data_IF_629631160810
#
_entry.id   IF_629631160810
#
_cell.length_a   1.000
_cell.length_b   1.000
_cell.length_c   1.000
_cell.angle_alpha   90.00
_cell.angle_beta   90.00
_cell.angle_gamma   90.00
#
_symmetry.space_group_name_H-M   'P 1'
#
loop_
_entity.id
_entity.type
_entity.pdbx_description
1 polymer ?
#
# COMPACT_ATOMS: atom_id res chain seq x y z
N UNK A 1 -10.88 -14.91 13.47
CA UNK A 1 -12.74 -14.46 12.88
C UNK A 1 -12.11 -13.11 12.52
N UNK A 2 -13.16 -12.61 10.80
CA UNK A 2 -13.12 -11.54 10.56
C UNK A 2 -14.50 -11.13 10.94
N UNK A 3 -14.95 -9.82 11.62
CA UNK A 3 -16.07 -8.94 11.71
C UNK A 3 -16.45 -8.22 10.76
N UNK A 4 -17.35 -8.36 9.93
CA UNK A 4 -17.58 -7.72 8.85
C UNK A 4 -19.08 -6.85 9.36
N UNK A 5 -19.52 -6.51 10.01
CA UNK A 5 -20.92 -5.74 10.66
C UNK A 5 -20.30 -4.22 10.62
N UNK A 6 -18.48 -3.60 10.53
CA UNK A 6 -18.71 -2.44 10.18
C UNK A 6 -18.76 -2.17 8.37
N UNK A 7 -18.19 -3.15 7.88
CA UNK A 7 -18.17 -3.14 6.38
C UNK A 7 -19.93 -3.13 6.05
N UNK A 8 -20.76 -4.42 6.88
CA UNK A 8 -22.16 -4.65 6.10
C UNK A 8 -23.54 -3.05 6.11
N UNK A 9 -22.95 -2.55 7.66
CA UNK A 9 -23.29 -1.15 7.68
C UNK A 9 -22.98 0.04 7.03
N UNK A 10 -21.47 -0.31 6.75
CA UNK A 10 -21.29 0.82 5.82
C UNK A 10 -21.47 0.82 4.06
N UNK A 11 -22.13 -0.25 3.36
CA UNK A 11 -22.66 -0.93 2.39
C UNK A 11 -24.18 -0.52 2.20
N UNK A 12 -24.82 -0.99 3.44
CA UNK A 12 -25.99 -1.17 3.49
C UNK A 12 -26.65 0.63 3.69
N UNK A 13 -25.65 1.75 4.42
CA UNK A 13 -25.79 3.01 4.79
C UNK A 13 -25.50 3.96 3.58
N UNK A 14 -25.67 5.32 3.84
CA UNK A 14 -25.58 6.42 3.25
C UNK A 14 -23.92 6.13 2.14
N UNK A 15 -23.63 5.51 3.08
CA UNK A 15 -22.17 5.60 2.48
C UNK A 15 -21.69 4.54 1.13
N UNK A 16 -22.33 3.38 1.35
CA UNK A 16 -22.67 2.73 0.08
C UNK A 16 -23.27 3.16 -1.06
N UNK A 17 -24.33 4.08 -0.92
CA UNK A 17 -25.26 4.46 -1.71
C UNK A 17 -24.46 5.87 -2.18
N UNK A 18 -23.59 6.80 -1.74
CA UNK A 18 -22.73 7.10 -1.99
C UNK A 18 -21.67 7.12 -2.99
N UNK A 19 -20.96 5.91 -2.84
CA UNK A 19 -20.02 4.65 -3.04
C UNK A 19 -20.39 4.58 -4.95
N UNK A 20 -22.28 3.88 -5.06
CA UNK A 20 -22.99 3.29 -6.10
C UNK A 20 -23.11 4.41 -6.83
N UNK A 21 -23.53 5.87 -6.31
CA UNK A 21 -23.86 6.96 -7.20
C UNK A 21 -22.47 7.40 -7.87
N UNK A 22 -21.14 7.41 -7.32
CA UNK A 22 -20.35 7.72 -7.86
C UNK A 22 -19.84 7.45 -8.87
N UNK A 23 -19.67 5.50 -8.74
CA UNK A 23 -19.54 4.28 -9.77
C UNK A 23 -20.79 4.61 -10.98
N UNK A 24 -22.08 5.00 -10.72
CA UNK A 24 -22.70 5.10 -11.81
C UNK A 24 -22.77 6.07 -12.53
N UNK A 25 -21.99 7.39 -11.94
CA UNK A 25 -22.14 8.32 -12.74
C UNK A 25 -20.66 8.54 -13.77
N UNK A 26 -19.84 7.12 -13.60
CA UNK A 26 -18.29 6.97 -14.31
C UNK A 26 -19.31 6.17 -15.57
N UNK A 27 -20.50 5.81 -15.56
CA UNK A 27 -21.07 4.42 -16.70
C UNK A 27 -21.20 5.27 -18.21
N UNK A 28 -20.53 4.75 -18.86
CA UNK A 28 -20.88 5.21 -20.60
C UNK A 28 -22.83 5.39 -21.12
N UNK A 29 -22.82 6.34 -21.52
CA UNK A 29 -23.93 6.31 -21.85
C UNK A 29 -24.67 5.34 -22.64
N UNK A 30 -25.71 4.19 -22.55
CA UNK A 30 -26.14 2.80 -23.10
C UNK A 30 -25.91 3.45 -24.77
N UNK A 31 -25.43 2.02 -25.36
CA UNK A 31 -25.83 2.20 -27.05
C UNK A 31 -27.44 2.13 -27.45
N UNK A 32 -27.90 2.14 -28.32
CA UNK A 32 -29.44 1.59 -28.81
C UNK A 32 -29.57 0.21 -28.70
N UNK A 33 -28.31 -0.85 -29.03
CA UNK A 33 -28.42 -2.31 -29.31
C UNK A 33 -28.01 -2.64 -27.93
N UNK A 34 -27.92 -1.87 -27.04
CA UNK A 34 -27.75 -2.34 -25.15
C UNK A 34 -29.01 -1.89 -24.65
N UNK A 35 -30.01 -1.32 -25.08
CA UNK A 35 -31.19 -1.20 -24.92
C UNK A 35 -32.16 -1.97 -25.36
N UNK A 36 -32.28 -2.50 -25.98
CA UNK A 36 -32.84 -3.01 -26.84
C UNK A 36 -32.98 -4.84 -26.12
N UNK A 37 -32.10 -4.58 -26.32
CA UNK A 37 -31.37 -6.19 -25.51
C UNK A 37 -31.83 -6.11 -24.21
N UNK A 38 -32.09 -5.37 -23.34
CA UNK A 38 -32.38 -5.22 -22.27
C UNK A 38 -34.22 -5.01 -22.29
N UNK A 39 -34.83 -4.67 -23.09
CA UNK A 39 -36.32 -4.57 -23.35
C UNK A 39 -36.77 -5.98 -24.08
N UNK A 40 -35.90 -7.06 -24.95
CA UNK A 40 -36.20 -8.32 -25.27
C UNK A 40 -35.78 -9.30 -24.28
N UNK A 41 -34.80 -9.00 -22.98
CA UNK A 41 -34.76 -9.74 -21.98
C UNK A 41 -36.08 -9.27 -20.93
N UNK A 42 -36.46 -8.13 -20.80
CA UNK A 42 -37.96 -7.64 -19.92
C UNK A 42 -38.93 -8.73 -20.85
N UNK A 43 -39.04 -8.43 -21.90
CA UNK A 43 -40.28 -9.16 -22.82
C UNK A 43 -40.12 -10.58 -22.56
N UNK A 44 -39.53 -10.99 -22.70
CA UNK A 44 -38.92 -12.68 -22.43
C UNK A 44 -39.36 -12.92 -21.16
N UNK A 45 -39.33 -12.19 -20.08
CA UNK A 45 -39.46 -12.72 -18.56
C UNK A 45 -40.47 -13.21 -18.09
N UNK A 46 -40.68 -14.12 -17.29
CA UNK A 46 -41.68 -14.27 -17.01
C UNK A 46 -42.29 -14.04 -15.32
N UNK A 47 -43.42 -13.50 -15.02
CA UNK A 47 -43.91 -12.79 -13.94
C UNK A 47 -43.25 -13.03 -12.74
N UNK A 48 -42.37 -12.00 -12.32
CA UNK A 48 -41.52 -11.79 -11.02
C UNK A 48 -40.23 -12.16 -10.78
N UNK A 49 -39.71 -12.31 -12.46
CA UNK A 49 -38.13 -12.24 -12.51
C UNK A 49 -37.83 -11.21 -12.94
N UNK A 50 -36.76 -10.54 -11.90
CA UNK A 50 -36.31 -9.33 -11.94
C UNK A 50 -34.82 -10.14 -13.44
N UNK A 51 -34.82 -8.57 -14.49
CA UNK A 51 -34.02 -8.15 -15.38
C UNK A 51 -33.36 -7.87 -14.89
N UNK A 52 -32.20 -7.78 -15.26
CA UNK A 52 -30.86 -6.81 -14.61
C UNK A 52 -30.34 -6.20 -15.69
N UNK A 53 -30.45 -4.49 -15.35
CA UNK A 53 -29.80 -3.47 -16.52
C UNK A 53 -28.01 -4.01 -16.62
N UNK A 54 -28.13 -3.61 -18.17
CA UNK A 54 -26.85 -3.28 -18.99
C UNK A 54 -25.99 -2.40 -18.25
N UNK A 55 -24.49 -2.73 -17.55
CA UNK A 55 -23.59 -1.61 -17.09
C UNK A 55 -23.10 -0.55 -18.08
N UNK A 56 -24.34 0.44 -18.39
CA UNK A 56 -24.11 1.30 -19.07
C UNK A 56 -24.88 2.45 -18.44
N UNK A 57 -25.40 3.92 -18.41
CA UNK A 57 -26.36 4.50 -18.14
C UNK A 57 -27.63 4.97 -19.17
N UNK A 58 -28.80 4.37 -18.66
CA UNK A 58 -29.85 4.33 -19.65
C UNK A 58 -30.07 5.63 -19.53
N UNK A 59 -31.25 6.11 -20.48
CA UNK A 59 -32.15 7.54 -20.61
C UNK A 59 -33.51 7.39 -19.75
N UNK A 60 -33.77 8.83 -19.23
CA UNK A 60 -34.89 8.92 -18.71
C UNK A 60 -36.12 8.04 -19.77
N UNK A 61 -37.34 7.41 -19.36
CA UNK A 61 -37.01 7.25 -17.50
C UNK A 61 -36.26 6.30 -16.89
N UNK A 62 -35.44 5.86 -17.39
CA UNK A 62 -35.51 3.85 -16.52
C UNK A 62 -34.28 4.67 -15.49
N UNK A 63 -33.41 5.61 -15.84
CA UNK A 63 -32.39 5.99 -14.90
C UNK A 63 -32.39 5.83 -13.55
N UNK A 64 -33.71 6.23 -12.93
CA UNK A 64 -34.47 5.99 -11.61
C UNK A 64 -35.06 4.70 -10.92
N UNK A 65 -35.44 3.56 -11.76
CA UNK A 65 -35.39 2.43 -11.44
C UNK A 65 -34.02 1.18 -11.30
N UNK A 66 -33.04 1.76 -12.60
CA UNK A 66 -31.82 1.52 -12.55
C UNK A 66 -30.57 1.87 -11.48
N UNK A 67 -31.23 3.09 -10.64
CA UNK A 67 -30.39 3.43 -10.08
C UNK A 67 -30.99 2.72 -8.56
N UNK A 68 -32.35 2.32 -8.55
CA UNK A 68 -33.24 1.57 -7.21
C UNK A 68 -32.69 -0.11 -7.27
N UNK A 69 -32.71 -0.74 -8.81
CA UNK A 69 -31.98 -1.64 -8.82
C UNK A 69 -30.54 -1.83 -8.46
N UNK A 70 -30.25 -1.62 -8.99
CA UNK A 70 -27.85 -1.52 -7.89
C UNK A 70 -28.00 -1.58 -6.86
N UNK A 71 -28.91 -0.22 -5.93
CA UNK A 71 -28.64 -0.24 -5.04
C UNK A 71 -29.37 -1.19 -3.69
N UNK A 72 -30.67 -1.70 -4.52
CA UNK A 72 -31.04 -3.29 -3.94
C UNK A 72 -29.83 -4.32 -4.17
N UNK A 73 -29.48 -4.52 -5.12
CA UNK A 73 -28.24 -5.67 -5.87
C UNK A 73 -27.16 -5.64 -4.91
N UNK A 74 -26.58 -4.41 -4.50
CA UNK A 74 -25.51 -3.89 -3.32
C UNK A 74 -26.55 -4.38 -1.91
N UNK A 75 -27.45 -4.04 -1.69
CA UNK A 75 -28.07 -4.44 -0.50
C UNK A 75 -28.16 -6.10 -0.30
N UNK A 76 -28.82 -6.88 -1.07
CA UNK A 76 -28.58 -8.29 -1.31
C UNK A 76 -27.70 -8.77 -1.24
N UNK A 77 -26.54 -8.17 -1.74
CA UNK A 77 -25.04 -8.62 -1.98
C UNK A 77 -24.83 -8.73 -0.18
N UNK A 78 -24.43 -7.45 0.14
CA UNK A 78 -24.54 -6.71 1.82
C UNK A 78 -25.10 -7.89 2.64
N UNK A 79 -26.22 -8.45 2.35
CA UNK A 79 -27.09 -9.37 3.54
C UNK A 79 -26.36 -10.45 3.19
N UNK A 80 -26.15 -11.08 2.23
CA UNK A 80 -24.95 -12.42 1.69
C UNK A 80 -23.85 -13.01 2.80
N UNK A 81 -23.57 -11.56 3.43
CA UNK A 81 -22.06 -11.65 3.76
C UNK A 81 -22.29 -11.87 4.96
N UNK A 82 -21.87 -12.63 5.83
CA UNK A 82 -22.39 -13.48 7.12
C UNK A 82 -21.19 -12.41 8.09
N UNK A 83 -22.00 -12.16 9.15
CA UNK A 83 -21.89 -11.21 9.97
C UNK A 83 -19.91 -11.33 10.81
N UNK A 84 -19.52 -12.54 10.50
CA UNK A 84 -18.57 -13.30 11.22
C UNK A 84 -17.86 -13.83 10.03
N UNK A 85 -16.51 -13.85 8.92
CA UNK A 85 -16.18 -14.57 8.39
C UNK A 85 -15.01 -15.47 8.94
N UNK A 86 -14.85 -16.81 9.03
CA UNK A 86 -14.18 -17.62 9.57
C UNK A 86 -12.59 -18.44 8.39
N UNK A 87 -12.04 -17.21 8.41
CA UNK A 87 -10.96 -16.44 8.05
C UNK A 87 -9.83 -18.27 7.97
N UNK A 88 -10.06 -18.51 9.21
CA UNK A 88 -9.32 -20.25 9.63
C UNK A 88 -10.07 -21.01 8.95
N UNK A 89 -11.24 -21.26 8.26
CA UNK A 89 -11.91 -22.19 7.44
C UNK A 89 -11.71 -22.36 6.17
N UNK A 90 -11.29 -21.22 5.30
CA UNK A 90 -11.19 -20.84 3.75
C UNK A 90 -9.77 -20.75 3.53
N UNK A 91 -9.24 -20.51 4.84
CA UNK A 91 -7.34 -20.40 3.83
C UNK A 91 -6.78 -21.85 4.76
N UNK A 92 -5.78 -22.44 4.36
CA UNK A 92 -5.26 -23.34 4.67
C UNK A 92 -4.03 -23.35 6.01
N UNK A 93 -4.19 -22.36 6.77
CA UNK A 93 -3.66 -21.54 7.62
C UNK A 93 -3.54 -22.67 9.20
N UNK A 94 -3.18 -24.03 9.66
CA UNK A 94 -3.35 -23.86 10.56
C UNK A 94 -3.28 -23.52 12.05
N UNK A 95 -3.58 -23.66 13.25
CA UNK A 95 -3.38 -22.94 14.22
C UNK A 95 -1.84 -22.83 14.59
N UNK A 96 -0.85 -23.21 14.23
CA UNK A 96 0.01 -23.24 14.72
C UNK A 96 1.56 -22.20 13.46
N UNK A 97 0.37 -22.61 12.26
CA UNK A 97 0.95 -21.69 11.27
C UNK A 97 0.55 -20.04 11.68
N UNK A 98 -1.26 -20.49 11.90
CA UNK A 98 -1.57 -18.31 12.54
C UNK A 98 -0.13 -18.27 13.86
N UNK A 99 -0.48 -19.33 15.01
CA UNK A 99 0.29 -18.88 16.07
C UNK A 99 2.02 -18.25 15.36
N UNK A 100 2.49 -18.74 14.59
CA UNK A 100 4.04 -18.49 14.04
C UNK A 100 4.02 -16.91 13.48
N UNK A 101 3.03 -17.17 12.18
CA UNK A 101 2.75 -15.71 11.57
C UNK A 101 2.63 -14.42 12.74
N UNK A 102 1.84 -14.48 13.69
CA UNK A 102 1.51 -13.69 14.79
C UNK A 102 2.39 -13.10 15.82
N UNK A 103 3.40 -14.64 15.85
CA UNK A 103 4.76 -14.06 16.91
C UNK A 103 5.70 -13.66 16.24
N UNK A 104 5.60 -13.67 14.58
CA UNK A 104 6.33 -13.22 13.79
C UNK A 104 6.40 -11.79 13.27
N UNK A 105 4.89 -11.49 13.51
CA UNK A 105 4.33 -10.20 13.27
C UNK A 105 4.74 -9.24 14.29
N UNK A 106 4.77 -9.55 15.57
CA UNK A 106 5.01 -9.19 17.53
C UNK A 106 6.57 -8.82 17.01
N UNK A 107 7.79 -9.87 16.93
CA UNK A 107 8.66 -9.49 16.66
C UNK A 107 9.42 -8.91 15.39
N UNK A 108 8.47 -8.66 14.47
CA UNK A 108 9.19 -8.03 13.87
C UNK A 108 8.40 -6.37 14.01
N UNK A 109 7.65 -6.01 14.69
CA UNK A 109 7.00 -4.73 14.86
C UNK A 109 8.07 -3.96 16.45
N UNK A 110 8.40 -5.26 17.12
CA UNK A 110 9.32 -4.95 18.04
C UNK A 110 10.80 -4.62 17.47
N UNK A 111 11.52 -5.32 16.73
CA UNK A 111 12.80 -5.29 15.87
C UNK A 111 12.49 -3.94 15.19
N UNK A 112 11.35 -3.68 14.64
CA UNK A 112 11.27 -2.01 13.85
C UNK A 112 11.21 -0.80 14.82
N UNK A 113 10.67 -1.34 16.08
CA UNK A 113 10.76 -0.49 17.18
C UNK A 113 12.12 0.59 17.57
N UNK A 114 12.92 -0.93 17.87
CA UNK A 114 13.96 -0.63 18.85
C UNK A 114 15.34 -1.12 17.83
N UNK A 115 14.85 -1.31 16.63
CA UNK A 115 16.18 -1.80 15.54
C UNK A 115 17.28 -0.16 15.45
N UNK A 116 16.54 0.80 15.20
CA UNK A 116 17.66 1.62 15.36
C UNK A 116 18.08 2.69 16.47
N UNK A 117 17.48 2.07 17.68
CA UNK A 117 18.74 1.95 18.66
C UNK A 117 19.96 1.16 18.98
N UNK A 118 19.62 -0.01 18.35
CA UNK A 118 20.85 -0.99 18.26
C UNK A 118 21.57 -0.28 17.14
N UNK A 119 21.31 0.30 16.18
CA UNK A 119 22.36 0.86 15.24
C UNK A 119 22.66 2.24 15.97
N UNK A 120 22.17 3.02 16.68
CA UNK A 120 23.10 4.28 17.23
C UNK A 120 23.47 3.95 18.26
N UNK A 121 23.70 2.81 18.94
CA UNK A 121 24.08 2.47 19.70
C UNK A 121 25.36 1.67 19.51
N UNK A 122 25.41 0.91 18.23
CA UNK A 122 26.73 0.22 17.47
C UNK A 122 27.51 1.19 17.59
N UNK A 123 26.80 2.64 16.50
CA UNK A 123 27.98 3.71 16.24
C UNK A 123 28.44 4.47 17.55
N UNK A 124 28.14 4.64 18.14
CA UNK A 124 28.48 4.87 19.60
C UNK A 124 30.06 4.28 19.93
N UNK A 125 29.28 2.73 20.40
CA UNK A 125 30.36 1.67 20.54
C UNK A 125 31.67 2.50 19.44
N UNK A 126 31.47 1.95 18.35
CA UNK A 126 32.53 2.14 17.56
C UNK A 126 33.01 3.69 17.43
N UNK A 127 32.46 4.84 17.37
CA UNK A 127 32.83 6.40 18.01
C UNK A 127 33.84 5.92 19.55
N UNK A 128 33.45 5.16 20.78
CA UNK A 128 34.78 5.41 21.78
C UNK A 128 35.56 4.44 21.74
N UNK A 129 35.62 3.24 20.70
CA UNK A 129 36.76 2.81 20.22
C UNK A 129 37.93 3.16 19.61
N UNK A 130 37.03 3.52 18.30
CA UNK A 130 38.29 3.99 17.24
C UNK A 130 38.26 5.43 17.02
N UNK A 131 37.36 6.47 17.22
CA UNK A 131 37.37 7.90 16.93
C UNK A 131 38.56 8.17 18.01
N UNK A 132 40.13 8.49 17.71
CA UNK A 132 40.95 8.57 18.74
C UNK A 132 41.33 10.63 17.88
N UNK A 133 41.35 10.82 17.01
CA UNK A 133 40.93 12.42 16.46
C UNK A 133 39.81 12.70 15.50
N UNK A 134 39.77 14.38 15.59
CA UNK A 134 38.71 14.75 14.26
C UNK A 134 38.73 14.43 13.54
N UNK A 135 39.67 13.67 12.63
CA UNK A 135 40.11 13.39 11.62
C UNK A 135 39.57 12.28 11.55
N UNK A 136 39.40 11.05 12.34
CA UNK A 136 38.76 10.05 12.25
C UNK A 136 37.68 9.78 12.44
N UNK A 137 36.82 10.87 13.30
CA UNK A 137 35.44 11.47 13.31
C UNK A 137 34.98 11.14 12.21
N UNK A 138 35.32 12.23 11.27
CA UNK A 138 34.81 12.27 9.98
C UNK A 138 35.24 10.78 8.74
N UNK A 139 35.79 9.84 9.02
CA UNK A 139 36.29 8.98 8.42
C UNK A 139 35.06 7.60 8.62
N UNK A 140 35.14 7.60 10.27
CA UNK A 140 34.25 6.35 10.65
C UNK A 140 32.88 6.70 11.02
N UNK A 141 32.41 8.18 10.39
CA UNK A 141 31.34 8.39 10.81
C UNK A 141 30.88 9.42 9.12
N UNK A 142 31.77 10.13 8.89
CA UNK A 142 31.08 10.36 7.26
C UNK A 142 31.04 9.67 6.77
N UNK A 143 31.96 8.93 6.06
CA UNK A 143 31.65 8.00 5.05
C UNK A 143 29.87 6.65 5.37
N UNK A 144 30.60 6.38 6.50
CA UNK A 144 29.14 5.35 6.74
C UNK A 144 27.91 6.19 6.39
N UNK A 145 27.87 7.37 6.77
CA UNK A 145 26.38 8.08 6.60
C UNK A 145 26.22 8.45 5.22
N UNK A 146 27.47 9.37 4.04
CA UNK A 146 27.33 9.00 2.95
C UNK A 146 26.85 8.21 2.30
N UNK A 147 27.72 6.59 2.88
CA UNK A 147 27.28 5.72 1.41
C UNK A 147 25.43 4.99 1.90
N UNK A 148 25.13 5.13 3.56
CA UNK A 148 23.96 4.70 3.64
C UNK A 148 22.96 5.56 3.38
N UNK A 149 23.28 6.97 3.04
CA UNK A 149 22.23 7.99 2.58
C UNK A 149 22.36 7.34 0.68
N UNK A 150 23.64 7.32 0.08
CA UNK A 150 23.11 6.45 -1.36
C UNK A 150 22.65 5.11 -1.41
N UNK A 151 22.45 4.28 -0.20
CA UNK A 151 21.96 3.29 -0.39
C UNK A 151 20.56 3.36 -0.61
N UNK A 152 19.95 4.02 0.83
CA UNK A 152 18.79 4.46 1.04
C UNK A 152 17.91 5.17 -0.08
N UNK A 153 18.94 5.92 -0.73
CA UNK A 153 18.26 6.91 -2.16
C UNK A 153 18.01 5.98 -3.38
N UNK A 154 19.08 4.97 -3.45
CA UNK A 154 19.09 4.03 -4.48
C UNK A 154 17.49 2.75 -4.43
N UNK A 155 17.77 2.54 -3.24
CA UNK A 155 16.23 1.42 -2.47
C UNK A 155 14.84 2.32 -2.85
N UNK A 156 15.02 3.29 -2.62
CA UNK A 156 13.52 4.42 -2.69
C UNK A 156 13.38 4.77 -4.25
N UNK A 157 14.12 4.57 -4.91
CA UNK A 157 14.35 3.73 -6.65
C UNK A 157 13.79 2.72 -6.86
N UNK A 158 14.42 1.55 -6.78
CA UNK A 158 14.71 0.30 -7.31
C UNK A 158 13.40 -0.43 -6.45
N UNK A 159 12.91 -0.08 -4.97
CA UNK A 159 12.19 -1.11 -4.52
C UNK A 159 10.68 -1.34 -5.28
N UNK A 160 10.17 -0.13 -5.64
CA UNK A 160 8.95 0.20 -6.39
C UNK A 160 8.61 -0.77 -8.00
N UNK A 161 10.09 -0.59 -8.59
CA UNK A 161 10.13 -1.38 -9.54
C UNK A 161 10.75 -2.94 -9.64
N UNK A 162 11.46 -2.95 -8.20
CA UNK A 162 11.52 -4.54 -8.06
C UNK A 162 10.21 -4.95 -7.32
N UNK A 163 9.35 -4.23 -6.63
CA UNK A 163 7.98 -4.39 -6.03
C UNK A 163 7.31 -4.84 -7.18
N UNK A 164 6.80 -4.54 -8.74
CA UNK A 164 6.17 -4.25 -9.37
C UNK A 164 6.41 -6.07 -9.75
N UNK A 165 7.96 -6.94 -10.00
CA UNK A 165 7.98 -7.77 -10.23
C UNK A 165 7.59 -8.79 -8.76
N UNK A 166 7.98 -8.89 -7.94
CA UNK A 166 7.64 -9.23 -6.72
C UNK A 166 5.99 -9.49 -6.71
N UNK A 167 4.99 -8.55 -7.21
CA UNK A 167 4.28 -8.71 -6.47
C UNK A 167 3.33 -9.60 -7.94
N UNK A 168 3.43 -9.56 -8.78
CA UNK A 168 3.34 -9.82 -10.00
C UNK A 168 3.62 -12.01 -10.01
N UNK A 169 4.48 -12.32 -9.27
CA UNK A 169 4.69 -13.52 -9.05
C UNK A 169 3.74 -14.18 -7.80
N UNK A 170 2.99 -13.37 -6.99
CA UNK A 170 2.45 -13.33 -6.04
C UNK A 170 0.76 -13.15 -6.58
N UNK A 171 0.03 -11.86 -7.06
CA UNK A 171 -1.41 -12.26 -7.88
C UNK A 171 -0.92 -13.10 -9.40
N UNK A 172 -0.09 -13.98 -9.66
CA UNK A 172 -0.54 -15.20 -10.91
C UNK A 172 -1.48 -16.06 -10.62
N UNK A 173 -1.69 -16.19 -9.31
CA UNK A 173 -2.91 -17.04 -8.63
C UNK A 173 -3.87 -16.10 -8.80
N UNK A 174 -4.49 -15.20 -8.95
CA UNK A 174 -5.61 -14.22 -9.05
C UNK A 174 -6.21 -13.91 -9.79
N UNK A 175 -7.58 -13.90 -10.30
CA UNK A 175 -8.17 -13.40 -11.33
C UNK A 175 -7.82 -11.97 -11.57
N UNK A 176 -7.37 -11.43 -12.50
CA UNK A 176 -6.72 -10.52 -13.40
C UNK A 176 -7.28 -8.67 -12.67
N UNK A 177 -8.39 -9.27 -12.52
CA UNK A 177 -9.13 -7.81 -12.46
C UNK A 177 -9.29 -7.39 -10.91
N UNK A 178 -8.84 -8.24 -10.25
CA UNK A 178 -8.44 -8.41 -8.30
C UNK A 178 -6.93 -8.45 -8.54
N UNK A 179 -5.95 -8.94 -9.39
CA UNK A 179 -4.64 -8.91 -9.61
C UNK A 179 -3.95 -7.26 -9.42
N UNK A 180 -4.92 -6.88 -10.94
CA UNK A 180 -3.99 -5.20 -11.24
C UNK A 180 -4.91 -3.78 -10.34
N UNK A 181 -5.81 -4.13 -9.49
CA UNK A 181 -6.18 -3.51 -8.06
C UNK A 181 -5.46 -3.63 -6.97
N UNK A 182 -4.75 -4.96 -6.69
CA UNK A 182 -4.05 -5.09 -5.58
C UNK A 182 -2.35 -4.66 -5.93
N UNK A 183 -2.23 -4.64 -7.02
CA UNK A 183 -0.77 -4.14 -7.20
C UNK A 183 -1.29 -2.79 -7.23
N UNK A 184 -2.23 -2.25 -7.88
CA UNK A 184 -2.27 -0.44 -7.39
C UNK A 184 -2.28 -0.09 -6.09
N UNK A 185 -2.82 -0.55 -5.73
CA UNK A 185 -3.26 -0.09 -4.01
C UNK A 185 -1.64 -0.31 -3.40
N UNK A 186 -1.19 -1.78 -3.77
CA UNK A 186 0.11 -1.75 -3.24
C UNK A 186 1.49 -0.84 -3.52
N UNK A 187 1.50 -0.42 -4.90
CA UNK A 187 2.36 0.42 -5.84
C UNK A 187 2.24 1.87 -5.13
N UNK A 188 0.72 2.30 -4.96
CA UNK A 188 0.78 3.61 -4.17
C UNK A 188 0.76 3.53 -3.20
N UNK A 189 0.54 2.45 -2.20
CA UNK A 189 0.82 2.32 -0.50
C UNK A 189 2.37 2.74 -0.61
N UNK A 190 3.36 1.86 -1.11
CA UNK A 190 4.91 1.73 -1.12
C UNK A 190 5.58 3.16 -1.43
N UNK A 191 4.73 3.69 -2.09
CA UNK A 191 4.83 5.23 -3.24
C UNK A 191 4.41 6.29 -2.00
N UNK A 192 3.82 5.90 -1.41
CA UNK A 192 3.35 6.81 -0.10
C UNK A 192 4.15 6.81 1.06
N UNK A 193 4.68 5.14 1.55
CA UNK A 193 6.10 4.95 2.39
C UNK A 193 7.05 5.53 2.08
N UNK A 194 7.44 5.32 1.10
CA UNK A 194 8.79 5.85 0.33
C UNK A 194 9.02 7.41 0.07
N UNK A 195 7.54 8.28 0.03
CA UNK A 195 7.92 9.70 0.23
C UNK A 195 8.76 10.77 1.16
N UNK A 196 8.57 10.06 2.30
CA UNK A 196 9.51 10.64 3.64
C UNK A 196 10.82 10.04 3.10
N UNK A 197 11.02 8.39 2.87
CA UNK A 197 12.60 8.05 3.24
C UNK A 197 13.68 9.09 1.88
N UNK A 198 13.27 9.63 0.76
CA UNK A 198 14.19 10.25 0.01
C UNK A 198 14.76 11.25 0.53
N UNK A 199 13.86 12.14 1.46
CA UNK A 199 14.36 13.19 2.25
C UNK A 199 15.45 13.02 3.02
N UNK A 200 15.20 11.76 3.94
CA UNK A 200 15.69 11.10 5.20
C UNK A 200 17.05 10.95 4.72
N UNK A 201 17.37 10.27 3.10
CA UNK A 201 18.76 9.37 2.60
C UNK A 201 19.36 10.87 1.97
N UNK A 202 18.82 11.89 1.60
CA UNK A 202 19.31 12.97 1.19
C UNK A 202 20.12 13.86 2.11
N UNK A 203 19.37 13.81 3.41
CA UNK A 203 19.52 14.53 5.10
C UNK A 203 20.96 13.72 4.93
N UNK A 204 20.72 12.60 5.23
CA UNK A 204 22.29 11.31 5.60
C UNK A 204 23.53 11.81 4.83
N UNK A 205 22.76 11.67 3.34
CA UNK A 205 23.66 11.87 2.43
C UNK A 205 24.56 13.02 2.71
N UNK A 206 24.10 14.33 2.79
CA UNK A 206 24.98 15.43 2.83
C UNK A 206 25.12 15.71 4.47
N UNK A 207 24.71 15.35 5.23
CA UNK A 207 25.18 15.26 6.62
C UNK A 207 26.50 14.47 6.90
N UNK A 208 26.78 13.41 6.37
CA UNK A 208 27.75 12.38 6.09
C UNK A 208 29.10 13.01 5.45
N UNK A 209 28.32 13.97 4.40
CA UNK A 209 29.56 14.55 3.20
C UNK A 209 30.05 15.56 3.89
N UNK A 210 28.89 16.41 4.66
CA UNK A 210 29.42 17.91 5.07
C UNK A 210 30.62 17.86 6.76
N UNK A 211 29.96 16.52 7.23
CA UNK A 211 30.72 15.77 8.22
C UNK A 211 32.56 15.79 7.74
N UNK A 212 32.43 14.89 6.60
CA UNK A 212 33.83 14.12 5.84
C UNK A 212 34.72 15.48 5.30
N UNK A 213 34.41 16.74 4.77
CA UNK A 213 34.75 17.77 4.16
C UNK A 213 34.74 18.71 5.36
N UNK A 214 34.14 19.17 6.40
CA UNK A 214 34.99 19.75 7.55
C UNK A 214 35.77 19.24 7.90
N UNK A 215 35.64 18.02 8.55
CA UNK A 215 37.23 17.34 9.43
C UNK A 215 38.47 17.08 8.31
N UNK A 216 38.12 17.27 6.68
CA UNK A 216 39.14 17.32 6.28
C UNK A 216 39.68 18.54 5.57
N UNK A 217 38.78 19.78 6.03
CA UNK A 217 39.58 21.58 6.03
C UNK A 217 40.02 21.31 7.03
N UNK A 218 39.51 21.35 8.11
CA UNK A 218 40.46 21.15 9.44
C UNK A 218 41.57 20.49 9.90
N UNK A 219 41.82 19.33 9.26
CA UNK A 219 43.21 18.37 9.12
C UNK A 219 44.09 19.07 8.13
N UNK A 220 43.66 20.26 6.68
CA UNK A 220 44.44 20.93 6.50
C UNK A 220 44.80 22.22 6.62
N UNK A 221 44.07 22.73 7.72
CA UNK A 221 44.35 23.87 8.55
C UNK A 221 45.49 23.73 9.17
N UNK A 222 45.58 22.86 9.88
CA UNK A 222 46.77 22.18 11.01
C UNK A 222 48.57 21.81 10.20
N UNK A 223 48.16 21.59 9.21
CA UNK A 223 49.35 21.32 8.42
C UNK A 223 49.60 22.49 7.92
N UNK A 224 48.79 23.43 7.04
CA UNK A 224 49.41 24.47 7.04
C UNK A 224 49.86 25.62 7.65
N UNK A 225 49.55 25.63 9.34
CA UNK A 225 49.99 26.06 10.19
C UNK A 225 50.96 25.65 10.64
N UNK A 226 51.91 24.77 10.41
CA UNK A 226 52.98 23.40 10.78
C UNK A 226 53.76 23.88 9.81
N UNK A 227 54.46 24.50 8.76
CA UNK A 227 54.67 24.30 7.55
C UNK A 227 55.61 25.99 7.46
#
# INVERSE_FOLDING_TARGET
TLFTEPLRRNLQGVNGQKALELVYNTLPACTQTQIDDFKQRQAKAQHGQRVYYNLCHFPSPWEADQKADYLASVQDVADSVPATLALTDTLPFTAQTYWQVKLALLQARTISRFGWLLAIGLLWLIAALCVRSFQDLGRWWGIPLALSGVLGFTLTITLPAMGQGWFSYFTALLPRALAEEIVALLDATLRLMLRPMWWQSALLFLGGLLLFAGTWWHARQHAEAAS
#
